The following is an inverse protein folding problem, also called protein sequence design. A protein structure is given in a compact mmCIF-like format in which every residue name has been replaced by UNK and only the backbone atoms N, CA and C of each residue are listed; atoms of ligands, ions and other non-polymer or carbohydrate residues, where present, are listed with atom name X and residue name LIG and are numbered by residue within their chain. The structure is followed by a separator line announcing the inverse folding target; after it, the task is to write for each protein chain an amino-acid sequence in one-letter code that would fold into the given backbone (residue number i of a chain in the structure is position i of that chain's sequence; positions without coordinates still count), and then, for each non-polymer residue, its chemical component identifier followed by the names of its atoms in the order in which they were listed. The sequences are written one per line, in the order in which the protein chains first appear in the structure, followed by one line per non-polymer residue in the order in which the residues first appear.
data_IF_526798145164
#
_entry.id   IF_526798145164
#
_cell.length_a   1.000
_cell.length_b   1.000
_cell.length_c   1.000
_cell.angle_alpha   90.00
_cell.angle_beta   90.00
_cell.angle_gamma   90.00
#
_symmetry.space_group_name_H-M   'P 1'
#
loop_
_entity.id
_entity.type
_entity.pdbx_description
1 polymer ?
#
# COMPACT_ATOMS: atom_id res chain seq x y z
N UNK A 1 -14.62 -24.50 7.74
CA UNK A 1 -13.20 -24.04 7.31
C UNK A 1 -12.94 -22.94 7.68
N UNK A 2 -12.04 -23.17 8.49
CA UNK A 2 -10.83 -21.86 9.33
C UNK A 2 -10.47 -21.32 8.51
N UNK A 3 -11.18 -19.80 8.04
CA UNK A 3 -10.08 -18.80 7.49
C UNK A 3 -9.27 -17.84 7.99
N UNK A 4 -7.94 -18.32 7.71
CA UNK A 4 -6.95 -17.60 8.67
C UNK A 4 -6.46 -16.40 7.91
N UNK A 5 -6.69 -15.12 8.73
CA UNK A 5 -6.40 -14.11 8.49
C UNK A 5 -4.97 -13.52 8.96
N UNK A 6 -3.81 -12.99 8.02
CA UNK A 6 -2.26 -12.68 8.54
C UNK A 6 -2.38 -11.25 8.09
N UNK A 7 -1.92 -10.19 8.98
CA UNK A 7 -1.59 -8.88 8.75
C UNK A 7 0.23 -8.89 8.76
N UNK A 8 -0.05 -8.18 7.54
CA UNK A 8 2.14 -8.08 7.20
C UNK A 8 2.13 -6.58 7.40
N UNK A 9 2.60 -6.14 8.05
CA UNK A 9 3.18 -4.66 8.93
C UNK A 9 4.84 -4.26 7.96
N UNK A 10 5.27 -3.48 6.80
CA UNK A 10 6.53 -3.09 6.41
C UNK A 10 6.75 -1.68 6.90
N UNK A 11 8.02 -1.55 7.47
CA UNK A 11 8.77 0.04 7.51
C UNK A 11 10.30 0.13 7.02
N UNK A 12 9.87 1.35 6.36
CA UNK A 12 11.15 1.90 5.07
C UNK A 12 11.79 3.36 6.37
N UNK A 13 13.10 3.20 6.70
CA UNK A 13 13.95 3.71 6.42
C UNK A 13 14.73 4.44 5.60
N UNK A 14 14.79 5.77 5.29
CA UNK A 14 15.56 6.39 4.46
C UNK A 14 17.01 6.89 5.58
N UNK A 15 17.73 7.00 5.38
CA UNK A 15 19.34 7.63 5.61
C UNK A 15 20.18 8.48 4.62
N UNK A 16 20.14 8.83 4.99
CA UNK A 16 21.60 9.78 4.49
C UNK A 16 22.85 9.06 3.85
N UNK A 17 23.47 8.54 3.19
CA UNK A 17 24.81 8.04 2.92
C UNK A 17 24.95 8.55 1.38
N UNK A 18 26.55 9.13 1.75
CA UNK A 18 26.75 10.24 0.21
C UNK A 18 26.79 9.11 -1.01
N UNK A 19 25.98 9.59 -1.85
CA UNK A 19 27.17 9.55 -3.50
C UNK A 19 27.65 7.98 -3.98
N UNK A 20 26.58 7.69 -4.82
CA UNK A 20 26.76 6.80 -6.40
C UNK A 20 25.10 6.67 -6.93
N UNK A 21 24.82 7.43 -8.37
CA UNK A 21 24.21 7.01 -9.05
C UNK A 21 23.99 5.44 -8.98
N UNK A 22 23.51 5.32 -8.64
CA UNK A 22 22.81 3.87 -8.57
C UNK A 22 21.08 3.93 -8.62
N UNK A 23 19.78 3.49 -10.05
CA UNK A 23 19.36 3.01 -9.31
C UNK A 23 19.02 1.57 -8.80
N UNK A 24 19.19 2.05 -7.60
CA UNK A 24 19.37 1.10 -6.00
C UNK A 24 17.53 0.52 -6.03
N UNK A 25 16.91 0.04 -6.20
CA UNK A 25 15.87 -0.51 -6.01
C UNK A 25 15.99 -0.83 -4.38
N UNK A 26 15.40 -0.12 -3.53
CA UNK A 26 15.61 -0.07 -1.80
C UNK A 26 14.36 -0.83 -1.98
N UNK A 27 14.88 -2.18 -1.12
CA UNK A 27 13.59 -3.09 -0.80
C UNK A 27 13.90 -3.34 1.00
N UNK A 28 12.94 -2.42 1.66
CA UNK A 28 12.70 -3.39 3.06
C UNK A 28 12.14 -4.85 3.28
N UNK A 29 12.74 -5.40 3.62
CA UNK A 29 12.32 -7.16 4.04
C UNK A 29 11.88 -7.33 5.65
N UNK A 30 10.51 -7.89 6.04
CA UNK A 30 10.89 -8.25 6.98
C UNK A 30 10.40 -9.45 7.31
N UNK A 31 11.32 -10.04 8.10
CA UNK A 31 11.50 -11.31 8.17
C UNK A 31 10.17 -11.83 8.42
N UNK A 32 9.36 -13.34 7.85
CA UNK A 32 8.01 -13.84 8.01
C UNK A 32 7.87 -14.27 9.46
N UNK A 33 6.77 -14.03 9.82
CA UNK A 33 6.76 -14.77 11.33
C UNK A 33 6.54 -15.97 11.08
N UNK A 34 6.72 -16.92 12.03
CA UNK A 34 7.31 -18.07 11.79
C UNK A 34 5.92 -18.91 10.90
N UNK A 35 4.65 -18.34 10.89
CA UNK A 35 3.27 -19.26 10.64
C UNK A 35 3.02 -18.05 9.17
N UNK A 36 3.43 -17.18 8.68
CA UNK A 36 3.03 -16.22 8.01
C UNK A 36 3.36 -17.26 6.14
N UNK A 37 2.17 -17.00 5.65
CA UNK A 37 2.16 -18.12 4.33
C UNK A 37 3.03 -17.30 3.16
N UNK A 38 3.03 -15.97 3.81
CA UNK A 38 3.59 -14.81 2.25
C UNK A 38 5.12 -14.08 2.86
N UNK A 39 5.75 -14.41 2.17
CA UNK A 39 6.86 -13.40 2.55
C UNK A 39 6.45 -12.14 1.83
N UNK A 40 6.72 -10.83 2.49
CA UNK A 40 6.43 -9.48 1.49
C UNK A 40 7.46 -8.47 2.02
N UNK A 41 7.75 -7.86 0.89
CA UNK A 41 8.64 -6.74 0.24
C UNK A 41 7.75 -5.49 -0.09
N UNK A 42 8.19 -4.21 0.39
CA UNK A 42 7.69 -3.02 -0.54
C UNK A 42 9.24 -2.51 -1.28
N UNK A 43 9.03 -2.85 -2.26
CA UNK A 43 9.98 -2.21 -3.44
C UNK A 43 9.46 -1.01 -3.71
N UNK A 44 10.94 -0.05 -3.20
CA UNK A 44 10.87 1.84 -3.74
C UNK A 44 11.71 1.96 -5.25
N UNK A 45 10.89 1.86 -5.89
CA UNK A 45 11.30 2.67 -7.74
C UNK A 45 11.60 3.99 -7.56
N UNK A 46 11.02 4.92 -6.62
CA UNK A 46 11.41 6.12 -6.72
C UNK A 46 11.54 6.73 -5.02
N UNK A 47 12.47 7.13 -4.57
CA UNK A 47 13.18 7.05 -3.67
C UNK A 47 13.42 9.50 -2.96
N UNK A 48 12.88 9.89 -4.35
CA UNK A 48 13.18 11.67 -4.53
C UNK A 48 11.74 11.92 -4.86
N UNK A 49 11.34 13.00 -4.39
CA UNK A 49 10.05 14.00 -5.07
C UNK A 49 9.78 15.29 -5.08
N UNK A 50 9.93 16.01 -6.28
CA UNK A 50 9.94 17.16 -6.05
C UNK A 50 8.64 17.59 -5.57
N UNK A 51 8.25 18.34 -4.41
CA UNK A 51 7.52 18.75 -3.16
C UNK A 51 7.08 20.40 -3.95
N UNK A 52 5.91 20.88 -4.76
CA UNK A 52 5.64 21.99 -5.59
C UNK A 52 5.31 22.97 -4.52
N UNK A 53 5.73 24.37 -5.01
CA UNK A 53 5.94 25.33 -4.03
C UNK A 53 4.08 25.55 -3.38
N UNK A 54 2.96 25.12 -4.27
CA UNK A 54 1.78 25.17 -3.53
C UNK A 54 1.65 24.60 -2.60
N UNK A 55 2.18 23.52 -2.42
CA UNK A 55 1.94 22.09 -1.52
C UNK A 55 2.98 21.66 -0.27
N UNK A 56 3.33 23.53 0.36
CA UNK A 56 4.31 23.14 1.13
C UNK A 56 3.56 24.35 2.13
N UNK A 57 4.37 23.83 3.63
CA UNK A 57 4.26 25.12 4.75
C UNK A 57 2.76 25.46 5.36
N UNK A 58 2.72 25.74 6.69
CA UNK A 58 1.15 26.05 7.53
C UNK A 58 0.32 26.37 6.55
N UNK A 59 0.00 26.38 5.64
CA UNK A 59 -1.08 27.78 5.26
C UNK A 59 -1.76 26.45 4.53
N UNK A 60 -1.02 25.51 3.44
CA UNK A 60 -1.35 24.33 3.03
C UNK A 60 -1.97 22.97 3.81
N UNK A 61 -1.35 23.12 5.01
CA UNK A 61 -1.50 21.70 5.91
C UNK A 61 -2.50 22.62 6.48
N UNK A 62 -2.72 23.73 7.03
CA UNK A 62 -4.48 24.04 7.78
C UNK A 62 -5.74 23.79 7.07
N UNK A 63 -5.03 24.27 5.39
CA UNK A 63 -6.71 23.44 4.69
C UNK A 63 -6.60 22.63 4.18
N UNK A 64 -5.52 21.51 4.06
CA UNK A 64 -5.84 20.19 3.92
C UNK A 64 -6.55 19.26 5.23
N UNK A 65 -6.14 20.17 6.78
CA UNK A 65 -6.94 19.70 8.04
C UNK A 65 -8.20 20.62 7.92
N UNK A 66 -8.19 21.42 7.15
CA UNK A 66 -9.80 22.24 7.37
C UNK A 66 -10.83 21.47 6.70
N UNK A 67 -10.18 21.12 5.29
CA UNK A 67 -11.61 20.72 4.28
C UNK A 67 -11.65 18.90 4.82
N UNK A 68 -13.28 19.36 4.47
CA UNK A 68 -14.17 18.02 4.73
C UNK A 68 -15.01 17.52 3.25
N UNK A 69 -14.64 17.91 2.43
CA UNK A 69 -14.76 17.51 0.89
C UNK A 69 -13.51 17.03 0.40
N UNK A 70 -13.66 15.69 -0.15
CA UNK A 70 -12.44 14.97 -0.62
C UNK A 70 -12.54 15.35 -2.48
N UNK A 71 -13.36 15.82 -3.07
CA UNK A 71 -13.56 16.46 -4.12
C UNK A 71 -12.65 17.70 -3.89
N UNK A 72 -12.33 18.75 -3.42
CA UNK A 72 -11.71 19.72 -3.16
C UNK A 72 -10.36 19.72 -2.41
N UNK A 73 -10.16 18.66 -1.84
CA UNK A 73 -8.18 18.18 -1.87
C UNK A 73 -7.56 18.01 -2.70
N UNK A 74 -6.54 18.31 -2.49
CA UNK A 74 -5.34 18.34 -4.24
C UNK A 74 -5.29 16.39 -3.89
N UNK A 75 -5.16 16.59 -5.10
CA UNK A 75 -4.84 15.05 -5.58
C UNK A 75 -3.43 14.13 -4.87
N UNK A 76 -3.26 12.81 -4.19
CA UNK A 76 -2.89 12.60 -3.59
C UNK A 76 -1.39 12.06 -3.67
N UNK A 77 -0.69 12.45 -3.42
CA UNK A 77 1.25 11.97 -3.76
C UNK A 77 0.92 11.40 -4.81
N UNK A 78 1.68 11.33 -5.76
CA UNK A 78 2.34 10.08 -6.46
C UNK A 78 3.17 9.79 -5.90
N UNK A 79 3.53 8.22 -6.01
CA UNK A 79 4.67 7.40 -5.17
C UNK A 79 4.95 6.59 -6.18
N UNK A 80 6.09 5.91 -6.81
CA UNK A 80 6.51 4.32 -7.09
C UNK A 80 7.28 3.71 -6.12
N UNK A 81 6.22 2.84 -5.94
CA UNK A 81 6.85 1.68 -4.46
C UNK A 81 5.65 0.17 -5.47
N UNK A 82 6.03 -0.70 -4.94
CA UNK A 82 5.83 -2.47 -5.72
C UNK A 82 5.74 -3.01 -4.07
N UNK A 83 4.63 -3.68 -3.81
CA UNK A 83 4.19 -4.88 -2.81
C UNK A 83 4.20 -6.01 -3.39
N UNK A 84 5.14 -6.71 -3.29
CA UNK A 84 6.01 -7.88 -3.65
C UNK A 84 5.47 -8.57 -2.23
N UNK A 85 4.41 -9.64 -3.10
CA UNK A 85 4.16 -10.89 -2.08
C UNK A 85 4.33 -12.49 -2.54
N UNK A 86 5.55 -13.06 -1.92
CA UNK A 86 5.97 -14.69 -2.61
C UNK A 86 5.24 -15.46 -1.51
N UNK A 87 4.65 -16.19 -1.97
CA UNK A 87 4.19 -17.14 -1.23
C UNK A 87 5.01 -18.37 -1.08
N UNK A 88 5.16 -19.06 0.04
CA UNK A 88 6.37 -19.40 1.00
C UNK A 88 5.72 -20.52 1.57
N UNK A 89 4.63 -20.70 1.31
CA UNK A 89 3.34 -22.05 1.77
C UNK A 89 3.41 -22.78 0.65
N UNK A 90 3.17 -24.31 1.04
CA UNK A 90 2.66 -25.21 0.06
C UNK A 90 0.94 -25.32 -0.20
N UNK A 91 0.90 -24.55 0.05
CA UNK A 91 -0.87 -24.03 0.01
C UNK A 91 -1.30 -22.91 -1.00
N UNK A 92 -2.24 -22.47 -1.68
CA UNK A 92 -2.34 -21.78 -2.80
C UNK A 92 -2.62 -20.05 -1.66
N UNK A 93 -2.88 -19.31 -2.24
CA UNK A 93 -2.71 -18.14 -1.27
C UNK A 93 -3.80 -16.97 -2.00
N UNK A 94 -4.51 -17.33 -1.52
CA UNK A 94 -5.26 -16.16 -2.03
C UNK A 94 -5.23 -14.19 -1.79
N UNK A 95 -5.61 -13.67 -2.51
CA UNK A 95 -5.57 -12.33 -2.51
C UNK A 95 -7.17 -11.44 -2.94
N UNK A 96 -7.94 -11.36 -1.24
CA UNK A 96 -9.31 -11.42 -1.28
C UNK A 96 -10.35 -12.37 -1.81
N UNK A 97 -11.28 -12.57 -0.94
CA UNK A 97 -12.29 -14.04 -1.45
C UNK A 97 -13.35 -13.39 -2.26
N UNK A 98 -13.70 -12.13 -1.91
CA UNK A 98 -15.04 -11.47 -2.40
C UNK A 98 -14.88 -10.74 -3.97
N UNK A 99 -13.31 -10.76 -4.69
CA UNK A 99 -13.55 -10.17 -6.16
C UNK A 99 -13.42 -8.87 -6.66
N UNK A 100 -12.68 -8.20 -5.78
CA UNK A 100 -11.79 -6.84 -6.06
C UNK A 100 -10.30 -7.34 -5.46
N UNK A 101 -9.57 -6.52 -6.18
CA UNK A 101 -8.25 -6.50 -5.47
C UNK A 101 -8.39 -5.23 -4.83
N UNK A 102 -7.83 -5.47 -3.22
CA UNK A 102 -7.39 -4.56 -2.47
C UNK A 102 -6.20 -4.15 -2.47
N UNK A 103 -5.85 -2.63 -2.53
CA UNK A 103 -4.42 -2.41 -2.50
C UNK A 103 -4.44 -2.45 -0.87
N UNK A 104 -2.92 -2.12 -0.33
CA UNK A 104 -1.98 -1.89 0.93
C UNK A 104 -3.18 -0.93 1.75
N UNK A 105 -3.31 -1.00 2.75
CA UNK A 105 -3.25 -0.21 3.95
C UNK A 105 -1.88 0.63 4.46
N UNK A 106 -1.94 1.96 3.57
CA UNK A 106 -1.02 2.91 3.61
C UNK A 106 -0.89 3.51 5.03
N UNK A 107 0.40 3.51 5.66
CA UNK A 107 0.63 4.43 6.88
C UNK A 107 2.27 5.10 6.62
N UNK A 108 2.52 6.54 6.24
CA UNK A 108 2.74 7.20 6.25
C UNK A 108 3.14 8.11 7.29
N UNK A 109 4.92 8.29 7.92
CA UNK A 109 4.98 8.62 9.22
C UNK A 109 6.22 9.67 8.74
N UNK A 110 6.54 11.16 9.19
CA UNK A 110 7.70 12.10 8.86
C UNK A 110 6.99 13.16 9.02
N UNK A 111 8.43 14.27 9.16
CA UNK A 111 7.85 15.81 9.63
C UNK A 111 6.73 16.31 8.76
N UNK A 112 5.45 16.64 9.08
CA UNK A 112 4.75 17.60 7.96
C UNK A 112 3.84 16.75 7.26
N UNK A 113 3.77 15.45 7.86
CA UNK A 113 2.71 14.36 7.15
C UNK A 113 1.16 15.01 7.78
N UNK A 114 0.44 15.10 6.51
CA UNK A 114 -1.37 15.25 7.12
C UNK A 114 -1.77 14.01 6.86
N UNK A 115 -2.95 13.75 7.60
CA UNK A 115 -3.78 13.00 7.37
C UNK A 115 -5.29 13.50 7.64
N UNK A 116 -6.05 14.26 6.96
CA UNK A 116 -7.40 14.75 7.65
C UNK A 116 -8.03 13.51 7.67
N UNK A 117 -8.76 13.56 9.08
CA UNK A 117 -9.57 12.73 9.82
C UNK A 117 -11.18 13.26 9.80
N UNK A 118 -11.47 14.83 8.78
CA UNK A 118 -12.96 15.27 8.70
C UNK A 118 -13.62 14.82 7.69
N UNK A 119 -12.58 13.97 6.98
CA UNK A 119 -13.14 13.88 5.25
C UNK A 119 -14.98 13.37 5.83
N UNK A 120 -15.69 13.80 4.83
CA UNK A 120 -16.95 12.95 4.83
C UNK A 120 -16.71 11.96 3.78
N UNK A 121 -16.85 10.61 4.68
CA UNK A 121 -16.67 8.98 4.00
C UNK A 121 -16.92 9.25 2.14
N UNK A 122 -16.26 8.78 1.32
CA UNK A 122 -16.96 8.49 0.24
C UNK A 122 -16.45 6.92 0.03
N UNK A 123 -17.39 6.58 0.52
CA UNK A 123 -17.21 5.03 -0.39
C UNK A 123 -17.72 4.67 -1.72
N UNK A 124 -16.00 4.63 -2.08
CA UNK A 124 -16.02 4.20 -3.64
C UNK A 124 -16.26 3.18 -3.58
N UNK A 125 -17.50 2.21 -3.84
CA UNK A 125 -17.46 0.71 -4.03
C UNK A 125 -16.88 0.45 -5.10
N UNK A 126 -15.76 0.11 -5.99
CA UNK A 126 -15.14 -0.54 -6.87
C UNK A 126 -15.45 -2.08 -7.06
N UNK A 127 -16.45 -2.15 -7.44
CA UNK A 127 -17.05 -3.42 -7.83
C UNK A 127 -16.91 -4.28 -8.86
N UNK A 128 -15.93 -4.33 -8.87
CA UNK A 128 -15.64 -4.51 -10.24
C UNK A 128 -14.78 -5.97 -9.94
N UNK A 129 -15.99 -7.06 -10.77
CA UNK A 129 -15.62 -8.66 -10.32
C UNK A 129 -14.19 -8.99 -11.52
N UNK A 130 -13.04 -8.58 -10.99
CA UNK A 130 -11.86 -9.18 -11.09
C UNK A 130 -11.49 -10.74 -10.51
N UNK A 131 -11.18 -11.00 -11.54
CA UNK A 131 -10.91 -12.93 -11.17
C UNK A 131 -9.89 -12.66 -9.95
N UNK A 132 -9.94 -13.42 -8.88
CA UNK A 132 -9.05 -13.59 -7.75
C UNK A 132 -8.06 -13.93 -7.95
N UNK A 133 -6.72 -12.97 -7.52
CA UNK A 133 -5.49 -12.97 -7.78
C UNK A 133 -5.20 -14.26 -6.88
N UNK A 134 -4.88 -15.79 -7.49
CA UNK A 134 -4.08 -16.68 -6.41
C UNK A 134 -2.81 -16.90 -6.58
N UNK A 135 -1.81 -16.66 -5.70
CA UNK A 135 -0.60 -16.96 -5.35
C UNK A 135 -0.15 -18.69 -5.42
N UNK A 136 0.35 -19.44 -6.47
CA UNK A 136 0.81 -20.60 -6.26
C UNK A 136 2.00 -20.60 -5.19
N UNK A 137 2.14 -21.76 -4.77
CA UNK A 137 3.38 -22.23 -4.01
C UNK A 137 4.79 -22.02 -4.57
N UNK A 138 5.39 -21.17 -4.13
CA UNK A 138 6.73 -20.62 -4.53
C UNK A 138 6.42 -19.02 -5.85
N UNK A 139 5.52 -18.84 -5.91
CA UNK A 139 5.19 -17.95 -6.95
C UNK A 139 5.03 -16.50 -5.94
N UNK A 140 5.22 -15.51 -6.92
CA UNK A 140 5.28 -14.50 -6.66
C UNK A 140 3.97 -13.27 -7.42
N UNK A 141 3.67 -12.66 -6.28
CA UNK A 141 2.80 -11.65 -7.17
C UNK A 141 3.01 -10.05 -6.73
N UNK A 142 2.64 -9.21 -7.62
CA UNK A 142 3.52 -7.72 -7.16
C UNK A 142 2.17 -7.16 -8.13
N UNK A 143 1.91 -5.84 -7.04
CA UNK A 143 1.07 -5.09 -6.91
C UNK A 143 1.61 -3.54 -7.05
N UNK A 144 1.35 -2.87 -7.77
CA UNK A 144 2.19 -1.49 -8.06
C UNK A 144 1.31 -0.42 -7.49
N UNK A 145 1.94 0.56 -6.33
CA UNK A 145 1.37 1.50 -5.80
C UNK A 145 1.43 2.71 -6.23
N UNK A 146 1.05 3.41 -6.86
CA UNK A 146 1.98 4.78 -7.82
C UNK A 146 0.98 5.93 -6.89
N UNK A 147 0.23 6.16 -5.73
CA UNK A 147 -0.27 7.44 -4.83
C UNK A 147 -0.31 6.90 -3.59
N UNK A 148 -0.12 7.91 -2.47
CA UNK A 148 -0.66 7.61 -1.08
C UNK A 148 -1.96 7.35 -0.94
N UNK A 149 -3.10 7.38 -2.04
CA UNK A 149 -3.90 6.83 -1.76
C UNK A 149 -4.22 6.19 -2.71
N UNK A 150 -3.94 4.69 -2.76
CA UNK A 150 -4.43 3.70 -3.63
C UNK A 150 -5.75 3.06 -3.91
N UNK A 151 -6.70 3.27 -3.22
CA UNK A 151 -7.96 2.82 -3.25
C UNK A 151 -8.71 3.66 -3.80
N UNK A 152 -8.32 5.17 -3.37
CA UNK A 152 -8.99 6.53 -3.80
C UNK A 152 -10.44 6.30 -2.75
N UNK A 153 -9.81 6.31 -1.34
CA UNK A 153 -11.07 6.37 -0.46
C UNK A 153 -9.86 6.92 0.90
N UNK A 154 -10.47 6.66 1.98
CA UNK A 154 -9.94 7.12 3.21
C UNK A 154 -8.81 6.09 3.89
N UNK A 155 -7.57 6.44 4.41
CA UNK A 155 -6.91 7.75 4.94
C UNK A 155 -6.13 7.94 3.44
N UNK A 156 -6.00 9.83 3.31
CA UNK A 156 -5.46 10.51 2.57
C UNK A 156 -4.44 10.83 3.35
N UNK A 157 -2.92 10.97 2.46
CA UNK A 157 -1.52 10.92 3.29
C UNK A 157 -1.16 11.99 2.28
N UNK A 158 -0.96 13.84 2.92
CA UNK A 158 0.14 14.35 2.48
C UNK A 158 1.23 14.66 3.13
N UNK A 159 2.09 14.99 2.16
CA UNK A 159 3.52 15.64 2.52
C UNK A 159 3.28 17.04 2.33
N UNK A 160 3.34 17.84 3.47
CA UNK A 160 3.34 19.50 3.04
C UNK A 160 5.20 19.83 3.96
N UNK A 161 5.79 19.20 3.64
CA UNK A 161 7.12 19.66 4.01
C UNK A 161 8.18 18.82 3.17
N UNK A 162 9.31 19.82 3.20
CA UNK A 162 10.37 18.78 2.31
C UNK A 162 11.15 17.55 3.47
N UNK A 163 11.79 16.46 3.51
CA UNK A 163 11.69 16.22 4.35
C UNK A 163 12.22 14.58 4.12
N UNK A 164 12.54 13.68 4.95
CA UNK A 164 12.12 12.45 5.00
C UNK A 164 11.09 11.83 5.72
N UNK A 165 10.56 10.66 4.84
CA UNK A 165 9.05 10.02 5.44
C UNK A 165 9.30 8.55 5.33
N UNK A 166 8.86 7.96 6.09
CA UNK A 166 8.43 6.46 5.84
C UNK A 166 7.24 5.63 5.81
N UNK A 167 7.46 4.92 4.77
CA UNK A 167 5.89 4.40 4.30
C UNK A 167 5.89 3.42 4.99
N UNK A 168 4.59 3.02 5.35
CA UNK A 168 4.33 1.46 5.97
C UNK A 168 3.25 0.79 4.86
N UNK A 169 3.29 -0.29 4.49
CA UNK A 169 2.20 -1.06 3.97
C UNK A 169 1.83 -2.30 5.16
N UNK A 170 0.49 -2.62 5.34
CA UNK A 170 -0.18 -3.45 5.82
C UNK A 170 -1.11 -4.35 4.46
N UNK A 171 -0.94 -5.32 4.40
CA UNK A 171 -1.88 -5.90 3.53
C UNK A 171 -2.21 -7.30 3.78
N UNK A 172 -3.52 -7.54 3.92
CA UNK A 172 -3.89 -9.36 4.23
C UNK A 172 -4.25 -10.20 2.94
N UNK A 173 -3.72 -11.07 3.45
CA UNK A 173 -3.75 -12.35 2.35
C UNK A 173 -4.58 -13.41 3.16
N UNK A 174 -5.24 -14.17 2.50
CA UNK A 174 -6.05 -15.41 3.34
C UNK A 174 -5.26 -16.80 2.73
N UNK A 175 -6.02 -17.98 3.27
CA UNK A 175 -5.48 -19.10 2.97
C UNK A 175 -6.69 -20.28 3.45
N UNK A 176 -6.14 -21.11 2.51
CA UNK A 176 -7.69 -22.49 3.29
C UNK A 176 -8.87 -22.39 2.29
N UNK A 177 -9.14 -21.68 1.55
CA UNK A 177 -9.88 -21.42 0.35
C UNK A 177 -10.04 -22.02 -0.53
N UNK A 178 -11.33 -22.92 -1.35
CA UNK A 178 -11.14 -23.57 -2.52
C UNK A 178 -10.01 -22.83 -3.57
N UNK A 179 -10.15 -23.37 -4.56
CA UNK A 179 -9.07 -22.86 -5.53
C UNK A 179 -10.01 -22.50 -6.59
N UNK A 180 -9.73 -21.02 -7.17
CA UNK A 180 -11.48 -19.77 -7.86
C UNK A 180 -10.85 -20.55 -9.63
N UNK A 181 -11.29 -21.30 -10.70
CA UNK A 181 -12.98 -21.39 -10.40
C UNK A 181 -13.22 -22.50 -9.48
N UNK A 182 -14.32 -22.47 -8.94
CA UNK A 182 -14.78 -23.54 -7.98
C UNK A 182 -14.94 -24.63 -8.99
N UNK A 183 -15.26 -25.59 -8.08
CA UNK A 183 -15.65 -27.17 -9.21
C UNK A 183 -16.93 -27.13 -9.27
N UNK A 184 -17.24 -27.16 -10.73
CA UNK A 184 -18.50 -26.54 -11.08
C UNK A 184 -18.40 -25.77 -12.23
N UNK A 185 -17.55 -24.60 -12.25
CA UNK A 185 -17.89 -23.33 -12.94
C UNK A 185 -16.95 -23.80 -14.41
N UNK A 186 -17.24 -24.46 -15.49
CA UNK A 186 -16.42 -25.12 -16.69
C UNK A 186 -17.78 -25.48 -17.52
#
# INVERSE_FOLDING_TARGET
MKLNCTRVLLVILCTWLSVAPLWAEQSAEKKPSPNAPVEARLIVKQTKYILPRSRYGKAFRKWIEAETDSDKLPAAPKVDLVLELKNISKEDVMIFPRGAIIYPELTVTGQGVVQPDNLQTFSGESSGSSIQPTIQPGKTYRLAIDSLNPNGGTPWYFWCEPGEYTITADYTVYTGLPPFPLPGDT
#
